data_IF_896304202547
#
_entry.id   IF_896304202547
#
_cell.length_a   1.000
_cell.length_b   1.000
_cell.length_c   1.000
_cell.angle_alpha   90.00
_cell.angle_beta   90.00
_cell.angle_gamma   90.00
#
_symmetry.space_group_name_H-M   'P 1'
#
loop_
_entity.id
_entity.type
_entity.pdbx_description
1 polymer ?
#
# COMPACT_ATOMS: atom_id res chain seq x y z
N UNK A 1 8.21 -7.70 -18.18
CA UNK A 1 8.33 -6.69 -16.87
C UNK A 1 9.30 -4.93 -17.55
N UNK A 2 8.13 -4.16 -17.91
CA UNK A 2 8.83 -2.83 -19.07
C UNK A 2 9.48 -2.49 -17.45
N UNK A 3 10.88 -2.19 -17.68
CA UNK A 3 12.00 -2.10 -16.61
C UNK A 3 12.27 -0.10 -17.51
N UNK A 4 11.16 0.12 -15.74
CA UNK A 4 10.96 1.86 -16.04
C UNK A 4 12.84 2.60 -15.76
N UNK A 5 13.84 2.85 -16.32
CA UNK A 5 14.90 3.09 -15.68
C UNK A 5 14.67 4.34 -15.21
N UNK A 6 14.36 5.57 -15.05
CA UNK A 6 13.65 6.48 -14.01
C UNK A 6 13.12 5.93 -13.15
N UNK A 7 12.31 5.24 -12.91
CA UNK A 7 11.76 4.58 -11.69
C UNK A 7 13.09 4.22 -11.10
N UNK A 8 13.87 3.44 -11.64
CA UNK A 8 15.32 2.22 -10.99
C UNK A 8 16.05 3.15 -10.40
N UNK A 9 16.23 4.61 -10.88
CA UNK A 9 17.38 5.16 -10.44
C UNK A 9 16.27 6.26 -9.40
N UNK A 10 15.92 6.57 -9.36
CA UNK A 10 15.04 7.16 -7.96
C UNK A 10 15.07 6.04 -6.44
N UNK A 11 14.74 4.97 -6.97
CA UNK A 11 14.59 3.69 -6.16
C UNK A 11 15.89 3.74 -5.29
N UNK A 12 16.84 3.82 -6.08
CA UNK A 12 17.96 3.72 -5.44
C UNK A 12 19.28 5.17 -4.49
N UNK A 13 18.05 5.62 -4.35
CA UNK A 13 18.61 7.05 -3.73
C UNK A 13 17.36 7.26 -2.53
N UNK A 14 16.62 6.49 -2.53
CA UNK A 14 15.68 6.15 -1.36
C UNK A 14 16.19 4.63 -0.49
N UNK A 15 16.44 4.75 1.04
CA UNK A 15 16.53 3.48 1.67
C UNK A 15 15.40 3.44 2.71
N UNK A 16 15.28 1.95 2.77
CA UNK A 16 14.44 1.44 3.72
C UNK A 16 14.26 2.20 5.03
N UNK A 17 13.97 2.33 5.67
CA UNK A 17 13.04 2.38 7.38
C UNK A 17 14.67 1.88 8.00
N UNK A 18 15.44 2.59 8.42
CA UNK A 18 16.50 1.25 9.58
C UNK A 18 16.02 1.58 10.61
N UNK A 19 15.31 0.24 11.17
CA UNK A 19 14.80 0.10 12.89
C UNK A 19 15.97 0.66 13.90
N UNK A 20 16.99 0.43 13.58
CA UNK A 20 18.36 0.94 14.82
C UNK A 20 18.50 2.68 14.85
N UNK A 21 17.44 3.07 13.99
CA UNK A 21 17.80 4.53 14.03
C UNK A 21 17.08 5.04 15.17
N UNK A 22 17.26 6.49 15.29
CA UNK A 22 16.76 6.77 16.01
C UNK A 22 15.32 8.18 15.32
N UNK A 23 15.55 7.88 14.42
CA UNK A 23 14.48 8.23 13.17
C UNK A 23 13.34 7.84 12.97
N UNK A 24 13.03 6.60 12.94
CA UNK A 24 12.25 5.56 12.95
C UNK A 24 10.66 6.12 12.52
N UNK A 25 10.23 6.74 13.51
CA UNK A 25 8.87 7.33 13.74
C UNK A 25 8.68 8.72 12.90
N UNK A 26 9.62 9.49 12.61
CA UNK A 26 9.91 10.55 11.26
C UNK A 26 10.06 10.08 10.10
N UNK A 27 10.28 8.69 9.73
CA UNK A 27 10.52 8.10 8.29
C UNK A 27 9.02 7.66 8.25
N UNK A 28 8.22 7.16 8.85
CA UNK A 28 7.20 6.70 8.93
C UNK A 28 6.08 8.07 8.75
N UNK A 29 5.80 8.79 9.45
CA UNK A 29 5.42 9.97 8.96
C UNK A 29 5.51 10.29 8.12
N UNK A 30 6.52 10.54 7.64
CA UNK A 30 7.47 10.90 6.08
C UNK A 30 6.84 10.03 4.60
N UNK A 31 6.57 9.17 5.19
CA UNK A 31 5.85 7.78 4.21
C UNK A 31 4.12 8.16 4.25
N UNK A 32 3.76 8.17 5.76
CA UNK A 32 1.97 8.30 5.42
C UNK A 32 1.94 9.39 4.84
N UNK A 33 2.60 10.72 4.90
CA UNK A 33 2.35 12.30 4.18
C UNK A 33 2.89 11.69 2.60
N UNK A 34 3.66 10.88 2.13
CA UNK A 34 4.11 10.53 0.70
C UNK A 34 2.75 9.89 0.11
N UNK A 35 2.57 8.42 0.89
CA UNK A 35 1.05 8.14 0.44
C UNK A 35 -0.14 9.28 0.23
N UNK A 36 -0.18 10.20 1.18
CA UNK A 36 -1.29 10.98 1.02
C UNK A 36 -1.35 12.13 -0.35
N UNK A 37 0.20 12.44 -0.52
CA UNK A 37 0.67 12.95 -1.74
C UNK A 37 0.09 12.59 -3.19
N UNK A 38 0.46 10.99 -3.10
CA UNK A 38 0.87 9.56 -4.37
C UNK A 38 -1.56 10.12 -4.57
N UNK A 39 -2.19 9.75 -3.30
CA UNK A 39 -3.30 10.10 -3.31
C UNK A 39 -4.36 11.36 -4.33
N UNK A 40 -3.69 12.26 -3.77
CA UNK A 40 -3.62 13.46 -4.47
C UNK A 40 -3.27 13.71 -5.64
N UNK A 41 -2.34 13.49 -5.86
CA UNK A 41 -1.55 13.39 -7.34
C UNK A 41 -2.41 12.76 -8.63
N UNK A 42 -2.88 11.00 -7.64
CA UNK A 42 -4.09 10.65 -8.61
C UNK A 42 -5.41 11.03 -9.27
N UNK A 43 -6.10 11.51 -7.72
CA UNK A 43 -7.22 12.06 -8.01
C UNK A 43 -6.95 13.24 -8.90
N UNK A 44 -6.04 13.97 -9.38
CA UNK A 44 -5.54 15.40 -10.11
C UNK A 44 -5.07 15.09 -11.58
N UNK A 45 -5.26 13.20 -11.74
CA UNK A 45 -4.75 12.84 -12.85
C UNK A 45 -2.96 13.33 -13.29
N UNK A 46 -2.13 13.64 -11.97
CA UNK A 46 -0.80 14.72 -12.02
C UNK A 46 0.08 13.12 -11.47
N UNK A 47 -0.37 12.44 -11.72
CA UNK A 47 0.44 11.06 -11.11
C UNK A 47 1.63 10.65 -11.90
N UNK A 48 1.46 10.84 -13.50
CA UNK A 48 2.40 10.50 -14.32
C UNK A 48 3.38 11.04 -14.18
N UNK A 49 4.26 11.14 -13.90
CA UNK A 49 6.36 11.05 -14.09
C UNK A 49 6.49 11.53 -12.65
N UNK A 50 5.78 11.74 -11.68
CA UNK A 50 6.68 11.78 -10.23
C UNK A 50 6.95 10.77 -9.70
N UNK A 51 8.35 10.45 -10.13
CA UNK A 51 9.20 9.07 -10.06
C UNK A 51 9.44 9.43 -8.60
N UNK A 52 10.05 10.31 -7.99
CA UNK A 52 10.70 10.51 -6.72
C UNK A 52 9.75 9.80 -5.74
N UNK A 53 8.22 10.82 -6.00
CA UNK A 53 7.49 9.98 -5.02
C UNK A 53 6.55 9.09 -5.23
N UNK A 54 7.17 8.61 -6.34
CA UNK A 54 6.51 6.69 -6.69
C UNK A 54 7.50 5.80 -5.81
N UNK A 55 8.69 6.45 -6.09
CA UNK A 55 9.75 5.59 -5.48
C UNK A 55 9.59 5.92 -3.85
N UNK A 56 9.54 6.88 -3.36
CA UNK A 56 9.38 7.03 -2.45
C UNK A 56 8.16 5.98 -1.19
N UNK A 57 7.31 6.55 -1.97
CA UNK A 57 6.10 5.57 -1.86
C UNK A 57 6.27 4.29 -1.64
N UNK A 58 6.65 3.29 -2.70
CA UNK A 58 7.13 2.06 -2.76
C UNK A 58 8.02 1.54 -1.68
N UNK A 59 8.81 2.19 -1.36
CA UNK A 59 10.11 2.02 -0.48
C UNK A 59 9.65 2.12 0.63
N UNK A 60 8.83 3.17 1.35
CA UNK A 60 7.46 3.26 2.65
C UNK A 60 6.84 2.43 2.40
N UNK A 61 6.60 1.73 1.38
CA UNK A 61 5.02 0.67 2.25
C UNK A 61 5.62 -0.96 2.38
N UNK A 62 7.13 -0.57 2.68
CA UNK A 62 7.91 -1.82 3.08
C UNK A 62 7.74 -2.21 4.91
N UNK A 63 7.40 -0.63 4.75
CA UNK A 63 7.25 -0.84 6.34
C UNK A 63 5.89 -0.64 6.65
N UNK A 64 5.43 -1.66 7.98
CA UNK A 64 3.81 -2.01 8.21
C UNK A 64 3.38 -1.08 8.63
N UNK A 65 3.81 -0.10 9.46
CA UNK A 65 2.89 1.58 9.63
C UNK A 65 2.54 2.06 8.47
N UNK A 66 3.24 2.27 7.78
CA UNK A 66 2.94 2.76 6.61
C UNK A 66 2.01 2.39 5.95
N UNK A 67 2.56 0.94 5.52
CA UNK A 67 1.34 0.02 4.53
C UNK A 67 -0.25 0.16 4.89
N UNK A 68 0.10 -0.14 6.61
CA UNK A 68 -1.45 -0.69 7.19
C UNK A 68 -2.31 1.46 7.37
N UNK A 69 -1.29 2.00 7.47
CA UNK A 69 -1.75 3.58 7.37
C UNK A 69 -2.49 3.39 5.49
N UNK A 70 -1.43 3.51 4.39
CA UNK A 70 -2.28 3.54 3.69
C UNK A 70 -3.56 2.35 3.20
N UNK A 71 -3.28 1.35 3.63
CA UNK A 71 -5.05 0.67 3.56
C UNK A 71 -5.73 0.85 4.22
N UNK A 72 -6.18 2.02 5.11
CA UNK A 72 -6.62 2.24 6.22
C UNK A 72 -7.30 3.99 5.35
N UNK A 73 -6.61 4.27 4.59
CA UNK A 73 -7.33 5.73 3.61
C UNK A 73 -8.34 5.01 2.95
N UNK A 74 -8.56 4.09 2.61
CA UNK A 74 -10.26 3.57 1.42
C UNK A 74 -11.49 3.62 2.45
N UNK A 75 -12.26 4.38 2.42
CA UNK A 75 -13.59 4.48 2.47
C UNK A 75 -14.71 4.22 1.66
N UNK A 76 -15.88 3.99 1.70
CA UNK A 76 -16.63 3.97 0.83
C UNK A 76 -16.98 5.25 -0.48
N UNK A 77 -16.40 5.82 0.64
CA UNK A 77 -16.57 7.48 -0.83
C UNK A 77 -15.29 7.22 -1.81
N UNK A 78 -14.43 6.35 -1.35
CA UNK A 78 -13.13 6.78 -2.32
C UNK A 78 -12.87 5.52 -3.25
N UNK A 79 -13.07 4.64 -2.70
CA UNK A 79 -13.07 3.10 -3.10
C UNK A 79 -12.35 2.85 -4.53
N UNK A 80 -13.45 3.24 -5.18
CA UNK A 80 -13.22 3.19 -7.05
C UNK A 80 -11.69 3.31 -7.05
N UNK A 81 -11.66 5.19 -6.25
CA UNK A 81 -10.35 5.59 -6.55
C UNK A 81 -9.13 5.28 -6.04
N UNK A 82 -9.31 4.58 -4.63
CA UNK A 82 -8.32 3.54 -4.23
C UNK A 82 -8.14 2.66 -5.21
N UNK A 83 -8.92 1.65 -5.80
CA UNK A 83 -9.17 0.06 -6.61
C UNK A 83 -8.10 0.75 -7.82
N UNK A 84 -8.16 1.90 -8.07
CA UNK A 84 -7.71 2.26 -9.63
C UNK A 84 -5.98 2.97 -9.38
N UNK A 85 -6.23 3.09 -8.43
CA UNK A 85 -4.40 3.83 -7.58
C UNK A 85 -3.89 2.48 -7.18
N UNK A 86 -4.22 1.75 -6.41
CA UNK A 86 -3.68 0.62 -6.22
C UNK A 86 -2.82 -0.33 -7.20
N UNK A 87 -4.44 -0.47 -8.36
CA UNK A 87 -3.70 -1.36 -9.29
C UNK A 87 -2.86 -0.52 -10.31
N UNK A 88 -3.09 1.07 -10.73
CA UNK A 88 -1.88 1.36 -11.72
C UNK A 88 -0.31 1.20 -10.67
N UNK A 89 -0.26 1.77 -9.45
CA UNK A 89 0.83 1.39 -8.57
C UNK A 89 1.77 0.06 -8.76
N UNK A 90 0.51 -0.95 -8.73
CA UNK A 90 0.79 -2.67 -8.96
C UNK A 90 1.29 -2.80 -9.81
N UNK A 91 0.79 -2.10 -11.04
CA UNK A 91 1.69 -2.50 -12.77
C UNK A 91 2.89 -1.84 -12.82
N UNK A 92 3.15 -1.27 -12.26
CA UNK A 92 3.95 -0.16 -12.31
C UNK A 92 5.28 -0.61 -11.24
N UNK A 93 5.05 -0.78 -10.26
CA UNK A 93 6.22 -1.33 -9.50
C UNK A 93 6.96 -2.38 -9.85
N UNK A 94 8.22 -2.01 -9.71
CA UNK A 94 9.24 -3.29 -10.39
C UNK A 94 9.23 -4.51 -9.25
N UNK A 95 10.04 -5.40 -9.40
CA UNK A 95 10.10 -6.53 -8.63
C UNK A 95 10.95 -6.55 -7.39
N UNK A 96 10.39 -7.17 -6.36
CA UNK A 96 10.77 -6.58 -4.67
C UNK A 96 10.17 -5.44 -4.25
N UNK A 97 9.06 -4.67 -5.13
CA UNK A 97 8.15 -3.47 -4.48
C UNK A 97 6.74 -3.94 -4.81
N UNK A 98 6.20 -5.18 -5.42
CA UNK A 98 5.06 -5.70 -5.98
C UNK A 98 4.32 -5.81 -4.19
N UNK A 99 4.72 -6.82 -3.95
CA UNK A 99 4.32 -7.62 -2.84
C UNK A 99 3.26 -6.58 -1.45
N UNK A 100 4.02 -5.31 -0.90
CA UNK A 100 2.75 -4.89 -0.51
C UNK A 100 1.69 -3.71 -1.28
N UNK A 101 2.20 -3.81 -2.42
CA UNK A 101 1.29 -3.06 -2.94
C UNK A 101 0.28 -4.05 -4.01
N UNK A 102 0.52 -4.97 -4.41
CA UNK A 102 -0.61 -6.43 -4.34
C UNK A 102 -1.41 -6.62 -3.26
N UNK A 103 -1.08 -6.24 -1.96
CA UNK A 103 -1.93 -6.44 -1.01
C UNK A 103 -2.79 -5.59 -0.66
N UNK A 104 -2.67 -3.85 -0.88
CA UNK A 104 -3.57 -2.86 -1.04
C UNK A 104 -4.52 -3.39 -2.04
N UNK A 105 -4.36 -3.62 -3.02
CA UNK A 105 -4.93 -3.59 -4.70
C UNK A 105 -6.15 -4.87 -3.95
N UNK A 106 -5.44 -5.83 -3.57
CA UNK A 106 -6.22 -7.05 -3.06
C UNK A 106 -7.52 -6.93 -2.21
N UNK A 107 -7.13 -6.25 -0.76
CA UNK A 107 -7.82 -5.67 -0.43
C UNK A 107 -9.33 -4.79 -0.59
N UNK A 108 -8.90 -3.56 -1.59
CA UNK A 108 -9.65 -2.61 -2.12
C UNK A 108 -10.55 -3.26 -2.91
N UNK A 109 -10.39 -4.25 -4.08
CA UNK A 109 -11.00 -5.45 -5.05
C UNK A 109 -11.34 -6.57 -3.84
N UNK A 110 -11.14 -7.00 -3.02
CA UNK A 110 -11.92 -7.73 -2.17
C UNK A 110 -13.08 -6.79 -1.72
N UNK A 111 -13.14 -5.99 -1.03
CA UNK A 111 -14.02 -4.97 -0.86
C UNK A 111 -15.05 -4.21 -1.69
N UNK A 112 -14.58 -4.15 -2.62
CA UNK A 112 -15.40 -3.85 -3.86
C UNK A 112 -16.16 -5.33 -4.68
N UNK A 113 -15.89 -6.16 -4.00
CA UNK A 113 -17.04 -7.70 -4.42
C UNK A 113 -16.09 -7.96 -5.65
N UNK A 114 -14.80 -7.89 -6.12
CA UNK A 114 -13.98 -8.03 -7.16
C UNK A 114 -13.37 -9.60 -6.44
N UNK A 115 -13.64 -10.79 -6.47
CA UNK A 115 -13.22 -11.35 -5.44
C UNK A 115 -11.69 -12.44 -6.30
N UNK A 116 -12.17 -12.23 -7.51
CA UNK A 116 -11.44 -12.92 -8.68
C UNK A 116 -10.22 -11.56 -8.49
N UNK A 117 -10.31 -10.75 -9.16
CA UNK A 117 -8.87 -9.38 -8.95
C UNK A 117 -8.43 -9.60 -7.52
N UNK A 118 -9.37 -9.81 -6.63
CA UNK A 118 -8.14 -9.91 -5.25
C UNK A 118 -7.38 -11.10 -5.30
N UNK A 119 -7.74 -12.87 -5.70
CA UNK A 119 -7.24 -13.23 -6.15
C UNK A 119 -5.64 -13.45 -7.17
N UNK A 120 -6.00 -12.38 -8.11
CA UNK A 120 -4.82 -12.61 -8.85
C UNK A 120 -3.67 -11.56 -8.11
N UNK A 121 -4.79 -10.43 -7.13
CA UNK A 121 -3.18 -9.61 -7.12
C UNK A 121 -2.33 -10.47 -6.05
N UNK A 122 -3.26 -11.44 -5.14
CA UNK A 122 -2.25 -11.97 -4.63
C UNK A 122 -1.39 -12.95 -4.68
N UNK A 123 -1.85 -13.45 -6.29
CA UNK A 123 -0.74 -14.10 -7.03
C UNK A 123 0.79 -13.68 -7.41
N UNK A 124 -0.01 -12.09 -7.96
CA UNK A 124 1.49 -11.28 -7.88
C UNK A 124 2.03 -11.02 -6.24
N UNK A 125 1.59 -10.66 -5.44
CA UNK A 125 2.31 -10.45 -4.51
C UNK A 125 2.77 -11.68 -4.06
N UNK A 126 2.67 -12.90 -4.07
CA UNK A 126 3.52 -14.20 -3.95
C UNK A 126 4.52 -14.84 -4.82
N UNK A 127 4.39 -14.29 -5.90
CA UNK A 127 5.16 -13.96 -7.00
C UNK A 127 6.36 -13.19 -7.11
N UNK A 128 6.50 -12.16 -6.04
CA UNK A 128 7.22 -11.22 -5.69
C UNK A 128 7.86 -11.65 -3.98
N UNK A 129 7.00 -11.98 -3.41
CA UNK A 129 7.83 -12.74 -1.83
C UNK A 129 6.62 -13.84 -1.47
N UNK A 130 7.41 -14.89 -1.79
CA UNK A 130 6.28 -16.07 -1.30
C UNK A 130 5.75 -16.14 0.08
N UNK A 131 6.64 -15.06 0.98
CA UNK A 131 6.53 -14.97 2.34
C UNK A 131 5.85 -13.89 2.92
N UNK A 132 5.14 -13.28 1.94
CA UNK A 132 4.73 -11.96 2.47
C UNK A 132 3.49 -12.03 3.40
N UNK A 133 3.64 -11.18 4.94
CA UNK A 133 3.15 -11.80 5.70
C UNK A 133 1.16 -11.44 5.48
N UNK A 134 1.13 -10.07 4.96
CA UNK A 134 -0.25 -9.56 4.26
C UNK A 134 -0.74 -10.54 3.54
N UNK A 135 0.05 -11.06 2.55
CA UNK A 135 -0.80 -11.71 1.64
C UNK A 135 -1.00 -13.49 2.41
N UNK A 136 -0.28 -13.57 2.52
CA UNK A 136 -1.04 -14.59 3.42
C UNK A 136 -2.04 -14.69 4.68
N UNK A 137 -2.28 -13.27 5.26
CA UNK A 137 -3.25 -13.25 5.99
C UNK A 137 -4.89 -12.90 5.21
N UNK A 138 -4.14 -12.20 3.74
CA UNK A 138 -5.31 -11.79 2.92
C UNK A 138 -5.86 -13.29 2.36
N UNK A 139 -5.34 -14.08 2.14
CA UNK A 139 -5.77 -15.43 1.21
C UNK A 139 -6.57 -16.30 2.54
N UNK A 140 -5.89 -16.44 3.20
CA UNK A 140 -6.88 -16.96 4.77
C UNK A 140 -8.52 -16.29 5.37
N UNK A 141 -8.52 -14.84 5.06
CA UNK A 141 -9.62 -13.91 4.92
C UNK A 141 -10.63 -14.37 3.59
N UNK A 142 -10.02 -14.68 2.51
CA UNK A 142 -10.79 -14.52 1.30
C UNK A 142 -11.33 -16.36 1.17
N UNK A 143 -10.32 -17.14 1.48
CA UNK A 143 -10.17 -18.78 1.68
C UNK A 143 -11.77 -18.98 2.91
N UNK A 144 -11.73 -18.29 4.10
CA UNK A 144 -12.77 -18.12 4.47
C UNK A 144 -14.07 -17.53 4.03
N UNK A 145 -13.73 -16.90 2.71
CA UNK A 145 -15.36 -16.06 2.40
C UNK A 145 -15.99 -15.28 3.53
N UNK A 146 -14.73 -14.93 4.22
CA UNK A 146 -15.26 -13.69 5.16
C UNK A 146 -16.03 -12.27 4.32
N UNK A 147 -17.27 -11.61 4.91
CA UNK A 147 -17.91 -10.92 4.21
C UNK A 147 -17.21 -10.00 3.99
N UNK A 148 -17.53 -8.83 2.51
CA UNK A 148 -16.95 -7.95 2.33
C UNK A 148 -17.02 -6.76 3.73
N UNK A 149 -18.18 -6.35 3.71
CA UNK A 149 -18.46 -5.11 4.88
C UNK A 149 -17.81 -5.56 6.27
N UNK A 150 -17.83 -6.67 6.72
CA UNK A 150 -17.00 -7.18 7.77
C UNK A 150 -15.63 -7.28 7.83
N UNK A 151 -15.09 -7.44 6.36
CA UNK A 151 -13.42 -6.91 6.42
C UNK A 151 -13.39 -5.17 6.58
N UNK A 152 -14.74 -4.75 5.56
CA UNK A 152 -14.15 -3.00 5.56
C UNK A 152 -14.59 -2.72 6.91
N UNK A 153 -15.27 -2.92 7.78
CA UNK A 153 -15.57 -2.95 9.01
C UNK A 153 -14.21 -3.04 10.12
N UNK A 154 -13.67 -4.15 9.97
CA UNK A 154 -12.55 -4.28 10.75
C UNK A 154 -11.70 -3.56 10.34
N UNK A 155 -11.20 -3.19 9.36
CA UNK A 155 -10.23 -1.61 8.73
C UNK A 155 -10.42 -0.72 8.86
N UNK A 156 -11.68 -0.09 9.32
CA UNK A 156 -11.99 1.30 9.75
C UNK A 156 -11.64 1.35 10.97
N UNK A 157 -12.18 -0.27 12.22
CA UNK A 157 -11.88 0.31 13.66
C UNK A 157 -9.67 0.17 13.64
N UNK A 158 -9.14 -0.18 12.58
CA UNK A 158 -7.61 -0.53 12.77
C UNK A 158 -7.04 1.16 12.44
N UNK A 159 -7.95 1.63 11.26
CA UNK A 159 -7.19 2.81 10.81
C UNK A 159 -6.55 4.20 12.20
N UNK A 160 -7.78 4.35 12.74
CA UNK A 160 -7.29 5.13 13.85
C UNK A 160 -6.40 4.93 15.25
N UNK A 161 -6.02 3.62 14.96
CA UNK A 161 -4.98 3.31 16.21
C UNK A 161 -3.77 3.70 15.29
N UNK A 162 -3.90 3.10 14.09
CA UNK A 162 -2.48 3.43 13.05
C UNK A 162 -2.28 4.97 13.18
N UNK A 163 -3.13 6.09 12.94
CA UNK A 163 -3.41 7.30 12.76
C UNK A 163 -2.66 7.74 14.50
N UNK A 164 -3.33 6.95 15.32
CA UNK A 164 -2.59 7.63 16.87
C UNK A 164 -1.16 7.16 16.61
N UNK A 165 -0.55 6.24 16.43
CA UNK A 165 0.89 5.81 16.25
C UNK A 165 1.71 6.72 15.84
N UNK A 166 0.99 6.86 14.53
CA UNK A 166 1.97 8.15 13.55
C UNK A 166 2.07 9.42 14.35
N UNK A 167 1.02 9.34 14.78
CA UNK A 167 0.70 11.49 14.73
C UNK A 167 0.26 11.94 16.22
N UNK A 168 -0.39 10.76 16.91
CA UNK A 168 -0.71 11.01 18.59
C UNK A 168 0.57 11.45 19.14
N UNK A 169 1.66 10.93 19.23
CA UNK A 169 2.94 11.35 19.71
C UNK A 169 3.12 13.01 19.60
N UNK A 170 2.63 14.18 20.23
CA UNK A 170 3.19 14.85 20.07
C UNK A 170 4.39 15.25 20.88
N UNK A 171 4.83 15.73 19.86
CA UNK A 171 6.72 16.50 20.25
C UNK A 171 6.74 17.24 21.27
#
# INVERSE_FOLDING_TARGET
>A
MTNNLLLDEELNKVSEINYEADDVLKQQRLGAIAVNQLVDAFTLSSHEQDFELIALVLIRLKDLQVRDYAMGLSTSENMDQQFNLWHWLMNLAPVGFIAPVACLFSATAYESGEADLAQIALDKAFADDLTYPLAILLRRVFFANWPPDSFAAMRAQLHPKICASLFGSSI
#
